data_IF_350863795998
#
_entry.id   IF_350863795998
#
_cell.length_a   1.000
_cell.length_b   1.000
_cell.length_c   1.000
_cell.angle_alpha   90.00
_cell.angle_beta   90.00
_cell.angle_gamma   90.00
#
_symmetry.space_group_name_H-M   'P 1'
#
loop_
_entity.id
_entity.type
_entity.pdbx_description
1 polymer ?
#
# COMPACT_ATOMS: atom_id res chain seq x y z
N UNK A 1 31.57 -23.15 24.53
CA UNK A 1 31.96 -22.46 22.89
C UNK A 1 32.68 -20.83 23.01
N UNK A 2 34.16 -20.55 22.64
CA UNK A 2 34.99 -19.60 22.99
C UNK A 2 34.63 -18.52 22.27
N UNK A 3 33.62 -17.83 22.30
CA UNK A 3 33.57 -16.41 21.41
C UNK A 3 33.97 -15.11 22.01
N UNK A 4 35.01 -15.28 23.25
CA UNK A 4 36.52 -14.52 23.14
C UNK A 4 37.28 -14.72 21.68
N UNK A 5 37.75 -15.45 21.60
CA UNK A 5 38.31 -15.70 20.27
C UNK A 5 37.73 -15.18 18.60
N UNK A 6 36.31 -15.24 18.76
CA UNK A 6 35.54 -14.85 17.44
C UNK A 6 35.42 -12.81 17.44
N UNK A 7 35.44 -12.59 18.84
CA UNK A 7 35.44 -11.29 19.04
C UNK A 7 36.77 -10.24 18.93
N UNK A 8 37.81 -10.92 19.52
CA UNK A 8 39.11 -10.34 19.32
C UNK A 8 40.18 -11.01 18.47
N UNK A 9 39.65 -11.68 17.00
CA UNK A 9 40.43 -11.57 16.02
C UNK A 9 40.12 -10.58 15.04
N UNK A 10 41.20 -10.05 14.56
CA UNK A 10 40.55 -9.02 13.37
C UNK A 10 40.04 -9.13 12.20
N UNK A 11 40.26 -10.90 11.86
CA UNK A 11 38.87 -11.62 10.54
C UNK A 11 37.47 -11.39 11.65
N UNK A 12 37.38 -12.05 12.99
CA UNK A 12 36.25 -12.38 13.09
C UNK A 12 35.55 -11.01 13.34
N UNK A 13 35.97 -9.87 14.11
CA UNK A 13 35.75 -8.63 14.08
C UNK A 13 34.68 -7.64 12.72
N UNK A 14 35.53 -8.39 11.65
CA UNK A 14 34.83 -7.86 10.12
C UNK A 14 33.58 -8.54 10.05
N UNK A 15 33.39 -10.12 10.33
CA UNK A 15 32.33 -10.60 10.08
C UNK A 15 31.11 -10.79 10.79
N UNK A 16 31.58 -10.09 12.10
CA UNK A 16 30.74 -9.72 13.31
C UNK A 16 29.91 -8.48 12.37
N UNK A 17 30.47 -7.31 12.14
CA UNK A 17 30.41 -5.94 12.17
C UNK A 17 29.45 -5.95 10.42
N UNK A 18 29.80 -7.16 9.58
CA UNK A 18 28.91 -7.24 8.59
C UNK A 18 27.60 -7.87 8.50
N UNK A 19 26.91 -9.00 9.38
CA UNK A 19 26.46 -9.70 10.46
C UNK A 19 25.56 -8.54 10.79
N UNK A 20 26.23 -7.70 11.79
CA UNK A 20 25.24 -6.89 12.45
C UNK A 20 24.86 -5.69 11.38
N UNK A 21 25.20 -5.38 9.99
CA UNK A 21 24.63 -4.27 9.65
C UNK A 21 24.00 -4.88 8.31
N UNK A 22 24.10 -6.58 7.79
CA UNK A 22 22.85 -6.80 7.24
C UNK A 22 21.34 -7.01 8.45
N UNK A 23 21.70 -7.37 9.67
CA UNK A 23 20.49 -7.93 10.48
C UNK A 23 19.90 -6.66 10.95
N UNK A 24 20.52 -5.62 10.93
CA UNK A 24 19.98 -3.73 11.21
C UNK A 24 18.72 -4.14 9.98
N UNK A 25 19.82 -3.75 8.52
CA UNK A 25 19.10 -3.63 7.33
C UNK A 25 17.57 -4.69 7.34
N UNK A 26 18.18 -5.33 8.10
CA UNK A 26 16.58 -6.72 7.59
C UNK A 26 15.29 -5.72 8.46
N UNK A 27 15.61 -5.35 9.55
CA UNK A 27 14.84 -4.93 10.31
C UNK A 27 13.67 -3.66 9.71
N UNK A 28 14.86 -2.74 9.22
CA UNK A 28 13.90 -1.42 7.99
C UNK A 28 13.67 -1.57 6.88
N UNK A 29 13.18 -2.69 6.69
CA UNK A 29 12.69 -3.66 5.47
C UNK A 29 10.94 -3.76 5.77
N UNK A 30 10.46 -3.12 5.25
CA UNK A 30 8.76 -2.86 5.78
C UNK A 30 8.35 -4.11 5.58
N UNK A 31 8.09 -5.26 6.35
CA UNK A 31 7.53 -6.51 6.41
C UNK A 31 6.20 -6.07 6.06
N UNK A 32 5.65 -6.69 5.01
CA UNK A 32 4.50 -7.09 4.49
C UNK A 32 3.72 -7.84 4.74
N UNK A 33 3.11 -7.63 6.30
CA UNK A 33 2.31 -8.46 6.73
C UNK A 33 0.48 -8.28 6.22
N UNK A 34 -0.25 -8.88 5.24
CA UNK A 34 -1.15 -9.20 5.05
C UNK A 34 -1.57 -7.65 4.08
N UNK A 35 -2.21 -6.92 4.55
CA UNK A 35 -3.01 -6.14 3.91
C UNK A 35 -2.79 -4.55 3.97
N UNK A 36 -1.59 -4.51 4.74
CA UNK A 36 -0.74 -3.42 4.34
C UNK A 36 0.37 -2.93 3.20
N UNK A 37 0.27 -4.23 2.41
CA UNK A 37 1.19 -4.56 1.25
C UNK A 37 -0.02 -4.62 -0.32
N UNK A 38 -1.14 -3.72 -0.09
CA UNK A 38 -2.43 -4.09 -0.96
C UNK A 38 -2.32 -2.75 -1.45
N UNK A 39 -1.63 -2.15 -3.06
CA UNK A 39 -2.63 -0.79 -3.60
C UNK A 39 -3.97 -1.08 -3.94
N UNK A 40 -4.79 -0.64 -2.85
CA UNK A 40 -6.15 -0.29 -3.95
C UNK A 40 -6.37 1.05 -4.61
N UNK A 41 -6.21 0.71 -5.98
CA UNK A 41 -6.68 1.42 -6.97
C UNK A 41 -8.01 1.51 -7.61
N UNK A 42 -8.80 2.22 -6.41
CA UNK A 42 -10.26 2.46 -6.66
C UNK A 42 -11.41 3.09 -5.67
N UNK A 43 -12.37 3.72 -6.18
CA UNK A 43 -12.69 4.29 -5.64
C UNK A 43 -13.32 4.10 -4.20
N UNK A 44 -13.66 5.01 -3.02
CA UNK A 44 -13.67 4.59 -1.67
C UNK A 44 -15.23 3.92 -2.04
N UNK A 45 -14.87 2.41 -1.31
CA UNK A 45 -16.76 2.06 -1.51
C UNK A 45 -17.71 2.46 -0.69
N UNK A 46 -17.63 3.32 0.04
CA UNK A 46 -18.36 3.88 1.31
C UNK A 46 -18.69 5.19 0.58
N UNK A 47 -18.00 5.98 -0.43
CA UNK A 47 -18.81 6.91 -1.18
C UNK A 47 -19.31 6.57 -2.71
N UNK A 48 -19.41 5.15 -2.97
CA UNK A 48 -20.40 4.85 -3.95
C UNK A 48 -21.72 3.98 -3.40
N UNK A 49 -21.88 2.99 -2.32
CA UNK A 49 -22.54 2.48 -1.50
C UNK A 49 -23.48 3.56 -1.17
N UNK A 50 -24.65 3.10 -1.81
CA UNK A 50 -26.09 3.74 -1.33
C UNK A 50 -26.17 5.05 -1.54
N UNK A 51 -25.93 5.84 -2.08
CA UNK A 51 -25.87 7.34 -2.92
C UNK A 51 -26.67 6.94 -4.29
N UNK A 52 -27.15 7.55 -4.35
CA UNK A 52 -27.66 8.04 -6.14
C UNK A 52 -27.46 8.91 -6.71
N UNK A 53 -26.55 8.65 -8.04
CA UNK A 53 -25.78 9.57 -8.79
C UNK A 53 -26.63 10.13 -9.99
N UNK A 54 -27.01 11.64 -10.39
CA UNK A 54 -27.87 12.08 -11.51
C UNK A 54 -27.00 12.00 -12.80
N UNK A 55 -27.16 11.38 -13.44
CA UNK A 55 -26.18 11.67 -14.67
C UNK A 55 -27.29 12.20 -16.27
N UNK A 56 -27.57 12.77 -16.87
CA UNK A 56 -28.40 14.01 -17.52
C UNK A 56 -29.71 14.02 -16.65
N UNK A 57 -30.83 13.09 -17.31
CA UNK A 57 -31.93 13.50 -16.74
C UNK A 57 -32.58 11.78 -15.86
N UNK A 58 -31.55 10.97 -15.68
CA UNK A 58 -31.66 9.56 -14.97
C UNK A 58 -31.11 9.81 -13.50
N UNK A 59 -31.73 8.86 -13.19
CA UNK A 59 -30.58 8.61 -11.32
C UNK A 59 -30.26 7.39 -11.46
N UNK A 60 -28.86 6.95 -10.88
CA UNK A 60 -28.23 5.68 -11.28
C UNK A 60 -27.95 5.58 -9.79
N UNK A 61 -28.10 4.26 -8.92
CA UNK A 61 -27.66 4.03 -7.90
C UNK A 61 -27.10 2.71 -8.44
N UNK A 62 -25.69 2.76 -8.33
CA UNK A 62 -24.47 1.67 -8.50
C UNK A 62 -24.09 0.54 -7.10
N UNK A 63 -24.24 -0.54 -7.11
CA UNK A 63 -23.74 -1.63 -6.77
C UNK A 63 -22.55 -2.24 -6.72
N UNK A 64 -21.65 -2.32 -5.89
CA UNK A 64 -20.70 -2.68 -5.80
C UNK A 64 -20.30 -4.58 -5.75
N UNK A 65 -19.79 -5.15 -6.71
CA UNK A 65 -19.53 -6.64 -6.46
C UNK A 65 -18.06 -6.83 -6.70
N UNK A 66 -17.94 -7.56 -5.96
CA UNK A 66 -16.31 -8.28 -6.26
C UNK A 66 -16.43 -9.05 -7.56
N UNK A 67 -15.60 -8.94 -8.47
CA UNK A 67 -14.97 -9.26 -9.84
C UNK A 67 -13.55 -9.97 -9.72
N UNK A 68 -13.28 -10.52 -10.64
CA UNK A 68 -12.24 -11.01 -11.23
C UNK A 68 -11.80 -9.29 -12.25
N UNK A 69 -10.51 -9.19 -11.78
CA UNK A 69 -9.69 -8.15 -13.09
C UNK A 69 -10.10 -9.06 -13.91
N UNK A 70 -10.86 -8.23 -14.82
CA UNK A 70 -10.76 -8.56 -16.71
C UNK A 70 -9.62 -7.42 -17.58
N UNK A 71 -8.55 -7.84 -18.63
CA UNK A 71 -7.69 -7.02 -18.92
C UNK A 71 -8.45 -6.50 -20.27
N UNK A 72 -9.59 -7.13 -20.62
CA UNK A 72 -10.19 -5.88 -21.63
C UNK A 72 -10.93 -4.72 -21.02
N UNK A 73 -11.01 -4.81 -19.81
CA UNK A 73 -11.93 -4.02 -19.63
C UNK A 73 -10.65 -2.39 -19.43
N UNK A 74 -11.18 -0.99 -19.57
CA UNK A 74 -10.40 0.54 -19.18
C UNK A 74 -10.32 0.04 -17.78
N UNK A 75 -9.52 0.53 -17.53
CA UNK A 75 -8.94 1.11 -15.99
C UNK A 75 -9.31 2.77 -16.06
N UNK A 76 -10.07 3.55 -15.52
CA UNK A 76 -10.42 4.52 -14.86
C UNK A 76 -9.50 4.74 -14.20
N UNK A 77 -8.79 6.08 -14.08
CA UNK A 77 -7.92 6.38 -13.21
C UNK A 77 -8.93 7.57 -12.43
N UNK A 78 -9.37 7.25 -11.15
CA UNK A 78 -10.66 8.08 -10.64
C UNK A 78 -9.47 9.53 -9.46
N UNK A 79 -8.59 9.40 -9.64
CA UNK A 79 -7.47 10.26 -8.53
C UNK A 79 -8.28 11.62 -9.02
N UNK A 80 -8.42 12.26 -9.79
CA UNK A 80 -9.08 13.31 -10.70
C UNK A 80 -10.10 14.40 -10.59
N UNK A 81 -11.08 13.34 -9.74
CA UNK A 81 -12.36 14.04 -9.30
C UNK A 81 -12.19 14.21 -7.70
N UNK A 82 -11.04 13.45 -6.83
CA UNK A 82 -11.27 13.57 -5.46
C UNK A 82 -10.64 15.31 -5.09
N UNK A 83 -9.64 15.88 -6.09
CA UNK A 83 -8.89 16.87 -5.14
C UNK A 83 -9.70 17.89 -5.26
N UNK A 84 -10.98 18.11 -6.28
CA UNK A 84 -11.88 19.17 -6.47
C UNK A 84 -12.65 19.55 -5.17
N UNK A 85 -13.32 18.15 -4.83
CA UNK A 85 -14.25 18.28 -3.79
C UNK A 85 -13.48 18.29 -2.53
N UNK A 86 -11.94 18.16 -2.07
CA UNK A 86 -11.28 18.30 -1.44
C UNK A 86 -11.27 20.13 -0.55
N UNK A 87 -10.83 20.56 -1.50
CA UNK A 87 -10.42 21.87 -1.70
C UNK A 87 -11.75 22.67 -1.40
N UNK A 88 -12.59 22.25 -2.07
CA UNK A 88 -14.00 23.45 -1.86
C UNK A 88 -14.62 23.43 -0.57
N UNK A 89 -14.58 22.39 0.73
CA UNK A 89 -14.34 22.35 2.13
C UNK A 89 -13.23 22.90 3.08
N UNK A 90 -12.36 23.44 2.69
CA UNK A 90 -10.88 24.06 3.09
C UNK A 90 -11.42 25.65 2.83
N UNK A 91 -12.45 26.04 2.41
CA UNK A 91 -12.75 27.71 2.22
C UNK A 91 -13.81 27.76 3.11
#
# INVERSE_FOLDING_TARGET
>A
MNFRRLLNTPTGRNIVSILLGIGLATIFRRACTDKNCIVFNGPIISEVEGKTFKHGDKCYKYSTVSEKCDPMKRVVDIREKSEEEADAKLF
#
